data_IF_988087726102
#
_entry.id   IF_988087726102
#
_cell.length_a   1.000
_cell.length_b   1.000
_cell.length_c   1.000
_cell.angle_alpha   90.00
_cell.angle_beta   90.00
_cell.angle_gamma   90.00
#
_symmetry.space_group_name_H-M   'P 1'
#
loop_
_entity.id
_entity.type
_entity.pdbx_description
1 polymer ?
#
# COMPACT_ATOMS: atom_id res chain seq x y z
N UNK A 1 -21.28 10.49 -2.88
CA UNK A 1 -19.94 9.72 -4.16
C UNK A 1 -18.61 10.32 -2.85
N UNK A 2 -17.81 8.68 -3.20
CA UNK A 2 -16.54 9.07 -1.96
C UNK A 2 -15.88 9.02 -2.99
N UNK A 3 -14.42 9.58 -2.50
CA UNK A 3 -13.77 9.46 -3.69
C UNK A 3 -12.67 8.92 -3.02
N UNK A 4 -12.15 7.72 -4.06
CA UNK A 4 -11.01 6.76 -4.29
C UNK A 4 -10.10 7.49 -3.96
N UNK A 5 -8.67 6.80 -2.71
CA UNK A 5 -7.32 7.64 -2.40
C UNK A 5 -6.86 6.28 -2.82
N UNK A 6 -5.55 6.24 -4.03
CA UNK A 6 -4.48 5.40 -4.03
C UNK A 6 -3.44 5.75 -4.40
N UNK A 7 -2.12 5.24 -4.19
CA UNK A 7 -0.58 5.23 -4.35
C UNK A 7 -0.26 3.98 -4.96
N UNK A 8 0.90 3.99 -5.89
CA UNK A 8 1.68 3.45 -6.43
C UNK A 8 2.90 3.21 -5.67
N UNK A 9 3.89 1.85 -6.10
CA UNK A 9 5.08 1.93 -6.14
C UNK A 9 5.82 1.42 -6.80
N UNK A 10 6.70 2.69 -7.05
CA UNK A 10 7.66 2.94 -9.05
C UNK A 10 8.62 2.34 -8.38
N UNK A 11 9.20 0.59 -8.93
CA UNK A 11 10.31 -0.11 -8.36
C UNK A 11 11.51 0.55 -9.66
N UNK A 12 11.49 1.07 -10.24
CA UNK A 12 12.90 1.46 -11.02
C UNK A 12 13.23 2.77 -10.33
N UNK A 13 12.12 3.39 -9.79
CA UNK A 13 12.98 5.20 -9.22
C UNK A 13 12.53 4.60 -7.32
N UNK A 14 12.55 3.78 -6.75
CA UNK A 14 12.11 3.41 -5.23
C UNK A 14 11.75 4.53 -4.81
N UNK A 15 10.37 4.61 -5.45
CA UNK A 15 9.26 6.15 -4.74
C UNK A 15 8.14 5.68 -4.83
N UNK A 16 7.50 6.13 -3.60
CA UNK A 16 6.01 6.18 -3.64
C UNK A 16 5.21 7.13 -4.13
N UNK A 17 4.33 7.15 -5.02
CA UNK A 17 3.58 8.05 -5.79
C UNK A 17 1.83 8.16 -6.13
N UNK A 18 1.53 8.92 -5.57
CA UNK A 18 -0.22 9.52 -6.02
C UNK A 18 -0.28 9.54 -7.11
N UNK A 19 -0.99 8.67 -7.87
CA UNK A 19 -1.44 8.65 -9.28
C UNK A 19 -2.58 9.33 -10.01
N UNK A 20 -2.48 10.69 -10.82
CA UNK A 20 -3.57 11.42 -11.34
C UNK A 20 -4.93 11.00 -11.85
N UNK A 21 -6.01 10.88 -11.11
CA UNK A 21 -6.91 10.81 -11.95
C UNK A 21 -7.21 11.66 -13.04
N UNK A 22 -7.20 11.59 -13.96
CA UNK A 22 -7.56 12.91 -15.11
C UNK A 22 -6.68 13.23 -16.49
N UNK A 23 -7.32 13.60 -17.12
CA UNK A 23 -7.11 13.98 -18.52
C UNK A 23 -5.57 15.16 -18.34
N UNK A 24 -4.05 14.88 -18.44
CA UNK A 24 -3.79 15.42 -18.60
C UNK A 24 -4.12 16.78 -19.30
N UNK A 25 -3.96 18.21 -18.60
CA UNK A 25 -3.66 19.51 -19.30
C UNK A 25 -3.09 19.14 -20.67
N UNK A 26 -3.13 20.21 -21.62
CA UNK A 26 -2.83 20.59 -22.97
C UNK A 26 -1.54 20.96 -22.62
N UNK A 27 -0.08 20.50 -22.52
CA UNK A 27 1.11 21.01 -22.28
C UNK A 27 1.84 21.02 -21.06
N UNK A 28 1.17 20.09 -19.95
CA UNK A 28 2.07 19.47 -19.24
C UNK A 28 2.75 18.93 -19.82
N UNK A 29 4.44 18.78 -19.57
CA UNK A 29 5.48 18.02 -19.93
C UNK A 29 6.44 17.47 -19.21
N UNK A 30 5.57 18.00 -17.96
CA UNK A 30 6.39 17.31 -16.68
C UNK A 30 5.91 15.42 -16.57
N UNK A 31 7.04 14.61 -17.65
CA UNK A 31 7.30 13.36 -17.63
C UNK A 31 6.62 12.66 -16.34
N UNK A 32 5.36 11.89 -16.94
CA UNK A 32 5.48 10.59 -15.93
C UNK A 32 4.09 10.55 -16.27
N UNK A 33 3.93 9.51 -17.37
CA UNK A 33 2.22 8.98 -17.84
C UNK A 33 1.63 7.87 -17.52
N UNK A 34 1.27 7.78 -15.82
CA UNK A 34 1.09 6.72 -15.09
C UNK A 34 -0.51 7.19 -15.87
N UNK A 35 -1.27 6.13 -16.03
CA UNK A 35 -2.60 6.07 -16.22
C UNK A 35 -3.05 5.39 -15.04
N UNK A 36 -4.38 5.72 -14.73
CA UNK A 36 -5.15 5.21 -14.09
C UNK A 36 -6.43 4.83 -14.81
N UNK A 37 -6.45 3.34 -14.86
CA UNK A 37 -7.38 2.88 -16.10
C UNK A 37 -8.51 1.62 -15.82
N UNK A 38 -9.22 1.39 -16.48
CA UNK A 38 -9.77 0.32 -16.14
C UNK A 38 -9.44 -0.80 -17.18
N UNK A 39 -9.29 -1.91 -16.78
CA UNK A 39 -9.10 -2.83 -17.87
C UNK A 39 -10.06 -3.82 -17.75
N UNK A 40 -10.05 -5.11 -18.57
CA UNK A 40 -11.32 -6.36 -18.71
C UNK A 40 -11.19 -7.06 -16.78
N UNK A 41 -10.20 -7.08 -16.17
CA UNK A 41 -10.01 -7.24 -14.66
C UNK A 41 -9.99 -6.59 -13.88
N UNK A 42 -10.24 -5.37 -13.91
CA UNK A 42 -10.37 -4.26 -13.14
C UNK A 42 -9.75 -2.66 -13.00
N UNK A 43 -9.42 -2.43 -11.86
CA UNK A 43 -8.18 -0.76 -11.87
C UNK A 43 -7.14 -1.20 -11.74
N UNK A 44 -6.31 -0.82 -13.00
CA UNK A 44 -5.11 -0.81 -13.24
C UNK A 44 -4.29 0.80 -12.67
N UNK A 45 -3.38 0.94 -12.77
CA UNK A 45 -2.20 1.86 -13.15
C UNK A 45 -1.12 1.38 -13.87
N UNK A 46 -0.60 2.01 -14.61
CA UNK A 46 0.33 1.76 -15.94
C UNK A 46 1.15 2.88 -16.25
N UNK A 47 2.32 2.74 -16.67
CA UNK A 47 3.33 3.37 -17.43
C UNK A 47 3.59 3.40 -18.75
N UNK A 48 3.63 3.91 -19.69
CA UNK A 48 3.86 3.63 -20.99
C UNK A 48 5.61 3.71 -21.38
N UNK A 49 6.25 2.46 -21.33
CA UNK A 49 7.54 2.65 -21.69
C UNK A 49 8.14 1.93 -22.96
N UNK A 50 7.70 3.13 -23.97
CA UNK A 50 7.66 3.12 -25.41
C UNK A 50 7.18 1.53 -26.37
N UNK A 51 7.27 1.80 -28.08
CA UNK A 51 6.93 0.96 -28.54
C UNK A 51 6.00 0.19 -28.38
N UNK A 52 4.44 0.38 -27.67
CA UNK A 52 3.49 -0.25 -27.46
C UNK A 52 3.67 -1.13 -26.09
N UNK A 53 4.81 -0.91 -25.32
CA UNK A 53 4.54 -1.71 -24.12
C UNK A 53 4.01 -1.02 -23.00
N UNK A 54 3.40 -1.52 -21.96
CA UNK A 54 2.93 -0.45 -21.16
C UNK A 54 3.51 -1.18 -19.68
N UNK A 55 4.37 -0.96 -18.32
CA UNK A 55 4.36 -1.80 -17.30
C UNK A 55 2.99 -1.27 -16.35
N UNK A 56 2.66 -2.65 -15.99
CA UNK A 56 1.15 -2.61 -14.55
C UNK A 56 2.25 -2.46 -13.12
N UNK A 57 1.14 -1.54 -12.44
CA UNK A 57 2.30 -0.95 -11.14
C UNK A 57 0.94 -1.26 -9.99
N UNK A 58 1.65 -2.35 -9.17
CA UNK A 58 0.87 -2.55 -7.91
C UNK A 58 -0.05 -1.21 -7.39
N UNK A 59 -1.32 -1.34 -6.96
CA UNK A 59 -2.10 0.00 -6.64
C UNK A 59 -1.93 -0.56 -5.22
N UNK A 60 -1.57 0.36 -4.26
CA UNK A 60 -2.66 0.42 -2.61
C UNK A 60 -3.67 1.17 -2.67
N UNK A 61 -4.89 0.71 -2.07
CA UNK A 61 -5.87 1.15 -1.44
C UNK A 61 -5.96 1.82 -0.13
N UNK A 62 -6.39 2.80 0.03
CA UNK A 62 -6.23 3.48 0.91
C UNK A 62 -7.46 2.52 2.10
N UNK A 63 -7.22 2.65 3.34
CA UNK A 63 -7.85 1.43 3.88
C UNK A 63 -9.39 2.12 4.67
N UNK A 64 -8.80 3.76 4.53
CA UNK A 64 -10.05 4.24 5.44
C UNK A 64 -9.52 4.88 7.20
N UNK A 65 -8.35 3.96 7.41
CA UNK A 65 -7.98 4.14 8.59
C UNK A 65 -6.92 5.21 8.75
N UNK A 66 -6.58 6.47 9.97
CA UNK A 66 -6.26 7.07 9.93
C UNK A 66 -5.19 6.58 11.21
N UNK A 67 -3.77 6.37 11.31
CA UNK A 67 -2.77 5.90 12.40
C UNK A 67 -3.31 7.11 13.23
N UNK A 68 -2.22 6.55 14.84
CA UNK A 68 -2.16 7.57 15.70
C UNK A 68 -1.21 8.67 15.33
N UNK A 69 -0.21 9.03 14.02
CA UNK A 69 0.39 10.27 13.82
C UNK A 69 -0.51 10.85 13.06
N UNK A 70 -1.63 10.78 12.11
CA UNK A 70 -2.55 11.47 11.51
C UNK A 70 -2.28 11.20 9.88
N UNK A 71 -1.58 9.77 9.85
CA UNK A 71 -1.00 9.16 8.42
C UNK A 71 -2.19 8.08 8.02
N UNK A 72 -2.60 8.20 6.57
CA UNK A 72 -3.55 7.21 5.91
C UNK A 72 -3.19 5.85 5.66
N UNK A 73 -3.68 5.57 6.10
CA UNK A 73 -3.20 3.99 6.31
C UNK A 73 -3.61 3.04 4.79
N UNK A 74 -3.12 2.75 4.02
CA UNK A 74 -3.10 2.24 2.42
C UNK A 74 -3.16 0.68 2.63
N UNK A 75 -2.99 -0.33 2.02
CA UNK A 75 -2.66 -1.39 1.20
C UNK A 75 -1.47 -1.57 1.37
N UNK A 76 -0.48 -2.72 1.90
CA UNK A 76 0.62 -2.75 2.01
C UNK A 76 1.66 -1.60 2.94
N UNK A 77 0.98 -1.19 3.91
CA UNK A 77 1.76 -0.13 4.83
C UNK A 77 2.27 -1.23 5.55
N UNK A 78 3.48 -1.06 6.81
CA UNK A 78 3.50 -1.92 7.23
C UNK A 78 3.20 -1.31 8.99
N UNK A 79 2.67 -1.53 9.44
CA UNK A 79 1.79 -1.23 10.81
C UNK A 79 3.00 -1.69 12.10
N UNK A 80 3.50 -0.85 13.01
CA UNK A 80 4.13 -1.02 14.46
C UNK A 80 2.88 -1.25 15.28
N UNK A 81 2.26 -2.16 15.86
CA UNK A 81 1.65 -2.43 16.78
C UNK A 81 2.09 -2.53 18.28
N UNK A 82 1.45 -2.38 19.38
CA UNK A 82 1.71 -2.35 20.71
C UNK A 82 1.91 -3.73 21.20
N UNK A 83 2.46 -4.74 21.74
CA UNK A 83 2.53 -5.80 22.66
C UNK A 83 2.90 -6.09 23.67
N UNK A 84 2.53 -6.88 24.81
CA UNK A 84 3.08 -6.97 26.44
C UNK A 84 4.78 -6.69 26.13
N UNK A 85 5.82 -7.18 25.16
CA UNK A 85 6.90 -7.38 25.31
C UNK A 85 7.12 -6.10 24.50
N UNK A 86 7.06 -5.28 23.74
CA UNK A 86 7.15 -4.73 22.98
C UNK A 86 6.75 -4.13 22.25
N UNK A 87 6.69 -4.53 20.53
CA UNK A 87 5.96 -3.98 19.41
C UNK A 87 6.22 -5.15 18.55
N UNK A 88 5.59 -5.36 17.40
CA UNK A 88 5.50 -6.22 16.34
C UNK A 88 4.92 -5.74 14.93
N UNK A 89 5.73 -6.15 13.88
CA UNK A 89 5.16 -5.50 12.86
C UNK A 89 4.30 -6.38 11.88
N UNK A 90 3.01 -5.59 11.85
CA UNK A 90 2.14 -6.56 10.94
C UNK A 90 2.28 -5.62 9.11
N UNK A 91 1.58 -6.33 8.36
CA UNK A 91 1.34 -5.87 6.72
C UNK A 91 0.08 -5.57 6.75
N UNK A 92 -0.48 -4.58 6.07
CA UNK A 92 -1.69 -4.67 5.49
C UNK A 92 -1.97 -4.82 4.11
N UNK A 93 -2.85 -6.19 4.14
CA UNK A 93 -3.23 -6.79 3.15
C UNK A 93 -4.85 -6.29 2.56
N UNK A 94 -5.29 -6.29 1.41
CA UNK A 94 -6.74 -6.43 0.89
C UNK A 94 -6.94 -8.15 0.80
N UNK A 95 -8.26 -8.61 1.24
CA UNK A 95 -8.20 -10.12 0.82
C UNK A 95 -9.34 -9.66 -0.14
N UNK A 96 -9.56 -10.44 -1.31
CA UNK A 96 -10.59 -10.62 -1.97
C UNK A 96 -11.94 -11.65 -1.74
N UNK A 97 -11.24 -12.53 -1.33
CA UNK A 97 -12.48 -13.99 -0.81
C UNK A 97 -13.81 -12.85 -0.05
N UNK A 98 -13.14 -11.93 1.35
CA UNK A 98 -13.93 -11.51 2.21
C UNK A 98 -14.15 -10.53 2.01
N UNK A 99 -13.78 -9.38 1.16
CA UNK A 99 -14.08 -8.24 0.51
C UNK A 99 -13.71 -7.27 1.48
N UNK A 100 -12.56 -7.39 2.52
CA UNK A 100 -12.09 -6.26 3.45
C UNK A 100 -10.12 -6.44 3.91
N UNK A 101 -9.65 -5.86 4.15
CA UNK A 101 -8.35 -5.40 5.17
C UNK A 101 -8.14 -6.02 6.13
N UNK A 102 -7.46 -6.67 5.87
CA UNK A 102 -6.47 -7.38 7.21
C UNK A 102 -5.20 -6.85 7.61
N UNK A 103 -4.82 -7.56 8.99
CA UNK A 103 -3.31 -6.98 9.37
C UNK A 103 -2.96 -8.10 9.57
N UNK A 104 -1.57 -8.77 9.05
CA UNK A 104 -0.95 -9.27 8.85
C UNK A 104 0.29 -9.80 9.38
N UNK A 105 0.57 -10.77 10.44
CA UNK A 105 1.89 -10.98 10.89
C UNK A 105 2.71 -12.02 10.41
N UNK A 106 3.55 -11.89 8.90
CA UNK A 106 3.94 -12.71 8.47
C UNK A 106 5.55 -13.51 9.42
N UNK A 107 5.64 -12.92 10.53
CA UNK A 107 6.21 -13.51 11.59
C UNK A 107 5.71 -14.40 12.54
N UNK A 108 4.15 -14.63 12.68
CA UNK A 108 3.89 -16.03 13.64
C UNK A 108 2.83 -16.80 12.35
N UNK A 109 3.36 -17.06 10.80
CA UNK A 109 3.20 -17.92 10.04
C UNK A 109 1.88 -17.18 9.55
N UNK A 110 1.70 -16.38 9.22
CA UNK A 110 0.77 -15.27 8.16
C UNK A 110 -0.45 -15.29 9.17
N UNK A 111 -0.20 -14.79 10.69
CA UNK A 111 -1.63 -14.37 11.09
C UNK A 111 -2.36 -13.45 11.19
N UNK A 112 -3.83 -13.29 10.03
CA UNK A 112 -4.51 -12.45 9.73
C UNK A 112 -5.52 -11.91 11.27
N UNK A 113 -4.86 -10.65 11.26
CA UNK A 113 -6.18 -9.52 12.39
C UNK A 113 -6.88 -8.66 11.54
N UNK A 114 -8.21 -8.96 12.39
CA UNK A 114 -8.93 -7.73 11.51
C UNK A 114 -8.60 -6.43 12.56
N UNK A 115 -8.67 -5.08 11.45
CA UNK A 115 -8.72 -4.09 11.95
C UNK A 115 -9.23 -3.46 13.55
N UNK A 116 -10.40 -3.88 13.77
CA UNK A 116 -11.19 -3.96 14.29
C UNK A 116 -10.57 -4.46 15.96
N UNK A 117 -9.61 -4.86 16.01
CA UNK A 117 -8.85 -5.89 16.99
C UNK A 117 -7.99 -5.12 17.86
N UNK A 118 -7.56 -4.08 16.93
CA UNK A 118 -6.54 -2.94 17.67
C UNK A 118 -7.73 -1.46 17.93
N UNK A 119 -6.22 -0.88 18.84
CA UNK A 119 -7.02 0.50 19.28
C UNK A 119 -6.09 1.52 18.17
N UNK A 120 -6.75 1.63 17.06
CA UNK A 120 -6.29 2.31 15.81
C UNK A 120 -5.12 4.19 16.03
N UNK A 121 -5.77 4.16 17.57
CA UNK A 121 -5.06 5.74 18.41
C UNK A 121 -3.71 5.39 18.99
N UNK A 122 -3.12 3.59 19.04
CA UNK A 122 -2.34 2.97 19.35
C UNK A 122 -0.98 2.91 18.42
N UNK A 123 -1.93 2.26 16.64
CA UNK A 123 -0.79 2.28 16.20
C UNK A 123 -0.52 3.32 15.30
N UNK A 124 1.10 2.64 14.49
CA UNK A 124 1.55 3.33 13.73
C UNK A 124 2.11 2.77 12.37
N UNK A 125 1.90 4.19 11.26
CA UNK A 125 2.58 3.10 9.70
C UNK A 125 3.85 3.97 10.00
N UNK A 126 4.77 2.75 9.63
CA UNK A 126 6.28 3.05 10.11
C UNK A 126 6.94 2.65 8.99
N UNK A 127 6.22 2.34 7.61
CA UNK A 127 6.58 1.51 6.45
C UNK A 127 6.07 0.93 5.69
N UNK A 128 6.44 0.55 4.50
CA UNK A 128 5.46 -0.28 3.74
C UNK A 128 6.40 -1.47 2.80
N UNK A 129 5.70 -2.53 2.78
CA UNK A 129 6.77 -3.93 2.23
C UNK A 129 7.61 -3.39 0.60
N UNK A 130 7.40 -2.47 0.04
CA UNK A 130 7.71 -2.26 -1.23
C UNK A 130 9.48 -1.48 -0.69
N UNK A 131 9.20 -0.56 0.56
CA UNK A 131 10.36 0.63 0.86
C UNK A 131 10.56 0.23 1.74
N UNK A 132 10.30 -1.01 2.76
CA UNK A 132 11.14 -1.25 3.80
C UNK A 132 10.43 -2.87 4.26
N UNK A 133 10.87 -3.88 3.21
CA UNK A 133 10.80 -5.33 3.26
C UNK A 133 11.55 -5.44 4.21
N UNK A 134 12.45 -4.68 4.96
CA UNK A 134 13.84 -5.19 6.30
C UNK A 134 12.39 -5.42 7.75
N UNK A 135 11.28 -4.49 7.90
CA UNK A 135 10.50 -4.42 9.09
C UNK A 135 9.74 -5.89 9.29
N UNK A 136 9.67 -6.45 8.19
CA UNK A 136 8.99 -7.97 8.03
C UNK A 136 9.60 -8.75 8.44
N UNK A 137 11.52 -8.98 8.62
CA UNK A 137 11.94 -10.11 8.28
C UNK A 137 12.68 -10.71 10.19
N UNK A 138 12.76 -11.38 10.12
CA UNK A 138 13.08 -11.81 11.64
C UNK A 138 14.46 -12.15 11.08
N UNK A 139 14.98 -11.79 12.27
CA UNK A 139 16.81 -11.41 12.25
C UNK A 139 16.71 -13.39 12.85
N UNK A 140 16.96 -14.41 12.56
CA UNK A 140 17.16 -15.70 13.24
C UNK A 140 18.89 -14.99 13.29
N UNK A 141 18.69 -15.51 15.07
CA UNK A 141 19.60 -15.44 16.01
C UNK A 141 20.23 -16.24 15.61
N UNK A 142 21.73 -15.89 15.05
CA UNK A 142 23.14 -17.15 14.73
C UNK A 142 23.74 -17.23 16.13
#
# INVERSE_FOLDING_TARGET
MRKLKVRDWDEKRKEMFIPYAGYLPKGVTRKRDFFIGFNNTGLEVSEYEGKGYWRVMPIMLFTRLIDKAGIQVFAADILQVPHDDGWFYLKVAYDEEYARFWFIDEADGDHCYSPDEFDIEEILVVGNIYANPELLQVEEAI
#
